data_IF_092696807280
#
_entry.id   IF_092696807280
#
_cell.length_a   1.000
_cell.length_b   1.000
_cell.length_c   1.000
_cell.angle_alpha   90.00
_cell.angle_beta   90.00
_cell.angle_gamma   90.00
#
_symmetry.space_group_name_H-M   'P 1'
#
loop_
_entity.id
_entity.type
_entity.pdbx_description
1 polymer ?
#
# COMPACT_ATOMS: atom_id res chain seq x y z
N UNK A 1 -45.57 19.13 -2.74
CA UNK A 1 -44.83 18.20 -3.21
C UNK A 1 -42.85 18.51 -2.96
N UNK A 2 -43.27 18.76 -1.69
CA UNK A 2 -42.25 19.00 -0.82
C UNK A 2 -41.22 17.84 -0.06
N UNK A 3 -42.24 17.02 0.67
CA UNK A 3 -41.39 15.88 1.36
C UNK A 3 -40.40 14.61 0.79
N UNK A 4 -40.56 14.89 -0.98
CA UNK A 4 -39.94 14.19 -1.40
C UNK A 4 -38.35 14.40 -1.60
N UNK A 5 -38.42 15.94 -0.95
CA UNK A 5 -36.81 16.49 -1.67
C UNK A 5 -35.90 16.25 -0.29
N UNK A 6 -36.80 16.27 0.99
CA UNK A 6 -36.22 16.29 1.67
C UNK A 6 -35.34 14.81 2.49
N UNK A 7 -36.30 14.08 1.39
CA UNK A 7 -35.66 12.58 2.36
C UNK A 7 -34.90 12.08 1.55
N UNK A 8 -34.95 12.58 0.08
CA UNK A 8 -33.44 12.72 -0.75
C UNK A 8 -32.21 13.34 -0.37
N UNK A 9 -32.29 14.28 0.27
CA UNK A 9 -31.19 14.75 0.54
C UNK A 9 -30.87 14.04 2.03
N UNK A 10 -31.54 13.75 2.84
CA UNK A 10 -31.07 12.57 3.73
C UNK A 10 -30.32 11.70 3.60
N UNK A 11 -30.79 10.50 2.43
CA UNK A 11 -30.45 9.38 2.03
C UNK A 11 -28.80 9.89 1.48
N UNK A 12 -29.10 11.24 0.45
CA UNK A 12 -27.30 11.60 0.09
C UNK A 12 -26.31 11.77 1.09
N UNK A 13 -26.99 12.45 2.28
CA UNK A 13 -26.13 13.02 3.72
C UNK A 13 -25.68 11.63 3.73
N UNK A 14 -26.69 10.55 4.10
CA UNK A 14 -26.16 9.49 5.02
C UNK A 14 -25.04 8.59 4.18
N UNK A 15 -25.24 8.52 3.09
CA UNK A 15 -24.32 8.12 2.13
C UNK A 15 -23.08 8.18 1.83
N UNK A 16 -22.89 9.72 1.96
CA UNK A 16 -21.41 10.69 2.01
C UNK A 16 -21.35 10.64 3.22
N UNK A 17 -21.48 10.29 4.26
CA UNK A 17 -20.98 9.80 5.98
C UNK A 17 -20.32 8.82 6.03
N UNK A 18 -21.13 7.88 5.30
CA UNK A 18 -20.80 6.44 4.94
C UNK A 18 -19.19 6.45 4.07
N UNK A 19 -19.48 6.51 2.91
CA UNK A 19 -18.63 6.68 2.28
C UNK A 19 -17.21 7.24 2.57
N UNK A 20 -17.28 8.58 3.45
CA UNK A 20 -16.44 9.28 4.18
C UNK A 20 -15.65 8.35 5.53
N UNK A 21 -16.71 8.05 6.26
CA UNK A 21 -16.21 6.96 6.89
C UNK A 21 -14.91 5.84 6.90
N UNK A 22 -16.01 5.30 5.55
CA UNK A 22 -15.47 3.89 4.42
C UNK A 22 -13.63 4.45 3.96
N UNK A 23 -13.42 5.31 3.64
CA UNK A 23 -12.73 6.75 3.12
C UNK A 23 -10.89 6.60 4.87
N UNK A 24 -11.61 7.01 5.67
CA UNK A 24 -11.20 6.61 6.62
C UNK A 24 -10.33 5.86 7.19
N UNK A 25 -11.36 4.46 7.00
CA UNK A 25 -10.92 3.65 7.76
C UNK A 25 -9.96 2.91 7.00
N UNK A 26 -9.78 3.15 5.43
CA UNK A 26 -9.11 2.72 4.72
C UNK A 26 -7.60 3.04 4.69
N UNK A 27 -7.64 4.56 4.81
CA UNK A 27 -6.49 5.70 5.27
C UNK A 27 -6.01 4.89 6.74
N UNK A 28 -6.20 4.59 7.51
CA UNK A 28 -6.02 4.28 8.69
C UNK A 28 -5.22 2.61 8.81
N UNK A 29 -5.63 1.89 7.87
CA UNK A 29 -5.40 0.66 7.55
C UNK A 29 -4.21 0.80 6.85
N UNK A 30 -3.98 1.38 5.73
CA UNK A 30 -3.11 1.70 5.00
C UNK A 30 -2.05 2.21 5.20
N UNK A 31 -2.18 3.40 6.59
CA UNK A 31 -1.16 4.09 7.25
C UNK A 31 -0.06 2.99 8.64
N UNK A 32 -1.08 2.08 9.23
CA UNK A 32 -0.51 1.41 9.88
C UNK A 32 0.19 0.19 8.85
N UNK A 33 -0.31 -0.37 7.61
CA UNK A 33 0.59 -0.96 6.95
C UNK A 33 1.76 -0.64 6.06
N UNK A 34 2.11 0.86 6.64
CA UNK A 34 3.21 1.50 5.92
C UNK A 34 3.92 1.71 7.49
N UNK A 35 3.35 1.72 8.54
CA UNK A 35 4.36 1.83 9.81
C UNK A 35 4.83 0.42 9.96
N UNK A 36 4.15 -0.48 10.02
CA UNK A 36 5.12 -1.73 9.91
C UNK A 36 5.55 -2.29 8.49
N UNK A 37 5.54 -1.65 7.11
CA UNK A 37 6.64 -1.81 6.00
C UNK A 37 7.88 -0.95 6.83
N UNK A 38 8.07 0.54 7.51
CA UNK A 38 8.61 1.35 7.97
C UNK A 38 10.15 0.22 9.13
N UNK A 39 9.13 -0.15 10.39
CA UNK A 39 9.39 -0.85 11.19
C UNK A 39 9.98 -2.07 10.40
N UNK A 40 9.83 -2.57 9.73
CA UNK A 40 10.52 -3.81 8.92
C UNK A 40 11.97 -3.80 8.45
N UNK A 41 11.74 -2.72 7.65
CA UNK A 41 12.80 -2.53 6.91
C UNK A 41 13.52 -0.74 6.62
N UNK A 42 12.94 -0.55 7.74
CA UNK A 42 14.03 0.71 8.13
C UNK A 42 13.64 2.01 7.32
N UNK A 43 13.17 1.95 6.13
CA UNK A 43 12.68 2.88 5.32
C UNK A 43 11.31 3.62 5.55
N UNK A 44 10.88 4.86 5.69
CA UNK A 44 9.58 5.34 5.29
C UNK A 44 9.06 5.36 4.03
N UNK A 45 7.90 5.20 3.59
CA UNK A 45 7.07 5.51 2.16
C UNK A 45 6.34 6.48 2.42
N UNK A 46 5.90 7.44 1.47
CA UNK A 46 5.19 8.36 1.36
C UNK A 46 4.36 8.73 -0.24
N UNK A 47 3.82 7.77 -0.33
CA UNK A 47 2.81 8.40 -1.96
C UNK A 47 2.49 9.62 -1.97
N UNK A 48 3.37 10.51 -3.10
CA UNK A 48 2.92 12.11 -3.64
C UNK A 48 2.02 11.88 -4.81
N UNK A 49 0.98 12.75 -4.86
CA UNK A 49 0.73 13.20 -6.12
C UNK A 49 -0.32 14.40 -6.09
N UNK A 50 0.43 15.47 -6.51
CA UNK A 50 -0.90 17.17 -6.88
C UNK A 50 -1.07 16.47 -8.22
N UNK A 51 -2.47 16.70 -8.33
CA UNK A 51 -2.95 17.20 -10.01
C UNK A 51 -2.62 18.38 -10.53
N UNK A 52 -1.87 18.65 -11.63
CA UNK A 52 -1.39 19.72 -12.28
C UNK A 52 -2.85 20.46 -12.88
N UNK A 53 -4.09 19.99 -13.17
CA UNK A 53 -4.83 20.76 -13.53
C UNK A 53 -5.44 21.71 -12.53
N UNK A 54 -5.97 21.10 -11.29
CA UNK A 54 -7.06 21.14 -10.48
C UNK A 54 -6.05 21.19 -8.66
N UNK A 55 -4.81 21.04 -8.42
CA UNK A 55 -3.76 21.27 -7.50
C UNK A 55 -4.43 21.07 -6.37
N UNK A 56 -5.51 19.63 -6.68
CA UNK A 56 -5.49 19.21 -5.48
C UNK A 56 -4.35 17.95 -4.96
N UNK A 57 -4.06 18.33 -3.72
CA UNK A 57 -3.09 17.24 -3.33
C UNK A 57 -4.03 15.75 -2.87
N UNK A 58 -3.22 14.77 -3.40
CA UNK A 58 -3.79 13.15 -3.10
C UNK A 58 -3.44 12.56 -2.00
N UNK A 59 -4.29 12.01 -1.04
CA UNK A 59 -4.10 11.21 0.00
C UNK A 59 -3.12 9.46 -0.71
N UNK A 60 -2.61 9.06 -0.12
CA UNK A 60 -2.23 7.84 -0.76
C UNK A 60 -3.45 6.49 -1.05
N UNK A 61 -4.06 6.97 -0.49
CA UNK A 61 -5.28 5.94 -0.85
C UNK A 61 -6.14 6.67 -2.15
N UNK A 62 -6.16 7.72 -1.91
CA UNK A 62 -6.96 8.47 -2.95
C UNK A 62 -5.99 8.20 -4.93
N UNK A 63 -4.42 8.05 -4.69
CA UNK A 63 -3.07 7.58 -5.69
C UNK A 63 -3.67 6.56 -5.87
N UNK A 64 -3.66 5.53 -5.01
CA UNK A 64 -3.84 3.87 -5.37
C UNK A 64 -5.11 3.44 -6.02
N UNK A 65 -6.22 4.07 -5.43
CA UNK A 65 -7.47 4.11 -6.14
C UNK A 65 -7.54 4.72 -7.55
N UNK A 66 -7.02 5.61 -7.78
CA UNK A 66 -6.74 6.33 -9.17
C UNK A 66 -6.63 5.48 -10.16
N UNK A 67 -5.17 4.46 -9.78
CA UNK A 67 -4.66 3.92 -10.77
C UNK A 67 -6.17 2.85 -11.37
N UNK A 68 -5.88 2.56 -12.87
CA UNK A 68 -6.14 1.66 -13.13
C UNK A 68 -6.06 0.34 -13.60
N UNK A 69 -6.52 -1.18 -13.70
CA UNK A 69 -5.68 -2.14 -13.46
C UNK A 69 -4.98 -2.70 -15.03
N UNK A 70 -4.91 -1.09 -15.78
CA UNK A 70 -3.58 -1.46 -17.22
C UNK A 70 -2.27 -1.71 -16.75
N UNK A 71 -1.43 -3.00 -16.56
CA UNK A 71 -0.13 -2.40 -16.54
C UNK A 71 0.73 -2.21 -17.28
N UNK A 72 0.43 -0.77 -18.29
CA UNK A 72 0.93 -0.13 -18.94
C UNK A 72 0.50 1.61 -18.80
N UNK A 73 -0.58 1.95 -18.16
CA UNK A 73 -0.91 2.82 -17.82
C UNK A 73 -0.51 3.44 -16.47
N UNK A 74 1.24 4.16 -16.33
CA UNK A 74 1.38 4.47 -15.17
C UNK A 74 0.54 5.61 -14.29
N UNK A 75 -0.79 6.12 -14.69
CA UNK A 75 -1.01 7.29 -14.36
C UNK A 75 -2.17 7.35 -13.21
N UNK A 76 -2.59 7.82 -12.41
CA UNK A 76 -3.47 7.65 -11.10
C UNK A 76 -4.18 8.99 -11.98
N UNK A 77 -5.47 8.71 -11.58
CA UNK A 77 -6.51 9.36 -11.62
C UNK A 77 -6.92 10.77 -10.73
N UNK A 78 -6.99 12.03 -11.19
CA UNK A 78 -7.39 13.01 -9.71
C UNK A 78 -9.22 12.26 -9.31
N UNK A 79 -8.50 12.22 -7.65
CA UNK A 79 -10.18 12.11 -7.05
C UNK A 79 -11.47 13.40 -6.92
N UNK A 80 -10.69 14.57 -7.81
CA UNK A 80 -11.87 15.48 -7.52
C UNK A 80 -12.70 14.85 -8.70
N UNK A 81 -14.01 14.80 -8.49
CA UNK A 81 -15.06 14.01 -9.67
C UNK A 81 -15.52 15.23 -10.67
N UNK A 82 -15.25 16.71 -10.70
CA UNK A 82 -14.94 17.10 -12.11
C UNK A 82 -14.17 17.37 -12.84
N UNK A 83 -12.83 16.75 -12.32
CA UNK A 83 -11.28 17.22 -12.81
C UNK A 83 -11.01 16.24 -13.66
N UNK A 84 -10.66 14.33 -12.77
CA UNK A 84 -10.46 13.43 -13.71
C UNK A 84 -9.43 12.93 -14.12
N UNK A 85 -8.61 14.36 -14.34
CA UNK A 85 -7.41 14.53 -15.22
C UNK A 85 -6.21 13.28 -14.50
N UNK A 86 -5.38 12.10 -15.17
CA UNK A 86 -4.57 11.47 -15.00
C UNK A 86 -3.07 12.22 -15.37
N UNK A 87 -1.83 11.61 -13.93
CA UNK A 87 -0.85 12.10 -14.20
C UNK A 87 0.02 11.00 -13.60
N UNK A 88 1.19 11.37 -13.70
CA UNK A 88 1.88 9.93 -12.96
C UNK A 88 2.52 10.50 -11.29
N UNK A 89 2.43 9.31 -10.45
CA UNK A 89 2.43 9.47 -9.05
C UNK A 89 4.00 9.31 -8.84
N UNK A 90 4.19 9.83 -7.65
CA UNK A 90 5.45 9.61 -7.13
C UNK A 90 5.50 9.02 -5.78
N UNK A 91 6.46 8.62 -5.77
CA UNK A 91 6.62 7.53 -4.26
C UNK A 91 8.01 8.49 -3.53
N UNK A 92 8.00 9.44 -2.23
CA UNK A 92 8.98 9.55 -1.92
C UNK A 92 9.33 8.68 -0.90
N UNK A 93 10.53 7.90 -0.65
CA UNK A 93 11.08 7.40 0.34
C UNK A 93 12.66 7.87 1.18
N UNK A 94 12.32 7.73 2.53
CA UNK A 94 13.36 8.45 3.39
C UNK A 94 14.06 7.04 4.22
N UNK A 95 15.58 6.95 4.06
CA UNK A 95 16.14 6.03 4.96
C UNK A 95 17.49 6.86 5.64
N UNK A 96 17.25 7.22 7.05
CA UNK A 96 18.66 7.78 7.63
C UNK A 96 18.47 9.13 7.08
N UNK A 97 19.74 9.49 6.16
CA UNK A 97 19.84 11.10 5.70
C UNK A 97 19.52 11.01 4.08
N UNK A 98 19.03 9.46 3.52
CA UNK A 98 19.57 9.55 2.17
C UNK A 98 17.64 9.75 1.96
N UNK A 99 17.13 10.97 1.22
CA UNK A 99 15.61 10.80 0.39
C UNK A 99 15.65 10.82 -1.11
N UNK A 100 14.70 10.27 -1.78
CA UNK A 100 14.46 10.20 -2.64
C UNK A 100 12.87 10.18 -3.81
N UNK A 101 12.57 10.28 -4.70
CA UNK A 101 11.32 10.43 -4.99
C UNK A 101 11.91 9.79 -6.63
N UNK A 102 10.87 9.02 -6.54
CA UNK A 102 10.74 7.61 -7.94
C UNK A 102 9.19 7.62 -8.35
N UNK A 103 9.02 7.16 -9.21
CA UNK A 103 7.90 6.95 -10.25
C UNK A 103 6.72 5.63 -9.15
N UNK A 104 6.01 6.11 -8.66
CA UNK A 104 4.90 4.69 -8.03
C UNK A 104 3.99 4.03 -9.14
N UNK A 105 4.24 2.76 -9.10
CA UNK A 105 3.32 1.70 -9.47
C UNK A 105 2.12 1.37 -9.18
N UNK A 106 1.17 0.93 -9.22
CA UNK A 106 0.11 -0.18 -8.87
C UNK A 106 0.61 -1.01 -8.81
N UNK A 107 -0.13 -1.64 -7.48
CA UNK A 107 0.28 -3.85 -7.85
C UNK A 107 -0.11 -4.39 -9.36
N UNK A 108 -1.05 -3.80 -9.75
CA UNK A 108 -0.88 -4.80 -11.65
C UNK A 108 0.85 -4.24 -12.47
N UNK A 109 1.04 -3.13 -12.30
CA UNK A 109 2.00 -2.56 -13.18
C UNK A 109 3.77 -2.80 -12.45
N UNK A 110 3.35 -3.30 -10.89
CA UNK A 110 4.46 -3.78 -10.41
C UNK A 110 4.99 -5.06 -10.85
N UNK A 111 4.27 -5.98 -10.56
CA UNK A 111 3.86 -7.70 -11.04
C UNK A 111 4.32 -7.57 -12.10
N UNK A 112 3.59 -6.89 -13.32
CA UNK A 112 4.30 -6.86 -14.65
C UNK A 112 5.38 -6.65 -14.83
N UNK A 113 6.16 -6.14 -14.35
CA UNK A 113 7.37 -5.27 -14.75
C UNK A 113 8.24 -6.30 -13.61
N UNK A 114 8.13 -7.52 -12.82
CA UNK A 114 8.79 -8.66 -11.92
C UNK A 114 9.58 -9.24 -12.95
N UNK A 115 9.10 -9.92 -14.07
CA UNK A 115 9.58 -11.03 -14.78
C UNK A 115 11.37 -10.84 -15.54
N UNK A 116 12.00 -11.17 -15.47
CA UNK A 116 13.62 -11.52 -15.85
C UNK A 116 14.76 -10.61 -14.71
N UNK A 117 14.18 -10.61 -13.56
CA UNK A 117 15.10 -9.97 -12.69
C UNK A 117 15.00 -10.71 -11.32
N UNK A 118 14.51 -12.01 -11.53
CA UNK A 118 14.50 -12.74 -9.99
C UNK A 118 15.80 -13.13 -9.57
N UNK A 119 16.57 -13.42 -10.76
CA UNK A 119 18.00 -13.61 -10.20
C UNK A 119 18.66 -11.88 -9.60
N UNK A 120 18.42 -11.25 -9.55
CA UNK A 120 18.41 -10.08 -9.13
C UNK A 120 18.87 -10.09 -7.09
N UNK A 121 20.06 -9.37 -6.59
CA UNK A 121 20.14 -9.74 -4.89
C UNK A 121 19.08 -8.31 -4.64
N UNK A 122 18.20 -8.02 -3.52
CA UNK A 122 17.76 -7.10 -3.15
C UNK A 122 18.23 -5.93 -3.21
N UNK A 123 19.41 -5.85 -2.55
CA UNK A 123 20.24 -4.51 -3.09
C UNK A 123 20.10 -4.16 -4.53
N UNK A 124 20.63 -4.80 -5.67
CA UNK A 124 21.22 -4.86 -6.88
C UNK A 124 19.48 -4.16 -7.58
N UNK A 125 18.64 -4.99 -6.90
CA UNK A 125 17.45 -4.49 -7.76
C UNK A 125 16.49 -3.37 -7.07
N UNK A 126 16.94 -2.92 -6.05
CA UNK A 126 16.65 -1.44 -5.52
C UNK A 126 17.41 -0.51 -5.81
N UNK A 127 18.51 -0.91 -6.62
CA UNK A 127 19.58 0.41 -6.83
C UNK A 127 19.32 0.41 -8.42
N UNK A 128 18.87 -1.02 -9.20
CA UNK A 128 18.94 -0.44 -10.82
C UNK A 128 17.22 -0.76 -11.45
N UNK A 129 16.22 -0.93 -10.35
CA UNK A 129 15.19 -1.09 -10.53
C UNK A 129 14.12 -0.46 -9.23
N UNK A 130 14.63 0.74 -8.91
CA UNK A 130 14.40 1.18 -7.22
C UNK A 130 12.62 1.78 -7.33
N UNK A 131 11.93 1.84 -8.21
CA UNK A 131 10.29 2.16 -8.84
C UNK A 131 9.97 0.83 -8.63
N UNK A 132 10.42 0.08 -9.25
CA UNK A 132 10.05 -1.58 -9.36
C UNK A 132 9.63 -2.02 -7.77
N UNK A 133 11.09 -2.10 -7.03
CA UNK A 133 11.37 -2.29 -5.60
C UNK A 133 10.13 -1.94 -4.76
N UNK A 134 10.51 -0.33 -5.09
CA UNK A 134 10.10 0.53 -3.66
C UNK A 134 8.69 -0.12 -4.09
N UNK A 135 7.57 -0.22 -4.98
CA UNK A 135 6.33 -0.04 -5.53
C UNK A 135 6.15 -1.86 -4.65
N UNK A 136 7.07 -2.98 -5.17
CA UNK A 136 6.55 -4.21 -4.69
C UNK A 136 6.42 -4.45 -2.96
N UNK A 137 7.44 -3.39 -2.28
CA UNK A 137 7.40 -3.40 -1.40
C UNK A 137 6.05 -2.81 0.01
N UNK A 138 5.81 -1.81 -0.89
CA UNK A 138 4.36 -0.83 -0.41
C UNK A 138 2.91 -2.02 -1.10
N UNK A 139 2.91 -2.51 -1.92
CA UNK A 139 1.92 -3.16 -2.45
C UNK A 139 1.88 -4.85 -1.65
N UNK A 140 3.17 -5.61 -1.49
CA UNK A 140 2.74 -6.79 -1.95
C UNK A 140 3.82 -7.00 -0.25
N UNK A 141 4.18 -6.31 0.44
CA UNK A 141 5.37 -6.18 1.60
C UNK A 141 6.78 -6.89 1.12
N UNK A 142 7.23 -6.97 0.24
CA UNK A 142 8.40 -7.41 -0.41
C UNK A 142 8.34 -7.80 -2.06
N UNK A 143 9.88 -7.71 -2.62
CA UNK A 143 10.18 -8.49 -4.17
C UNK A 143 9.78 -9.90 -3.80
N UNK A 144 10.23 -10.97 -2.62
CA UNK A 144 9.69 -11.85 -2.76
C UNK A 144 8.33 -12.76 -2.85
N UNK A 145 7.54 -12.12 -2.41
CA UNK A 145 6.34 -12.37 -2.14
C UNK A 145 5.54 -11.31 -3.70
N UNK A 146 6.01 -10.56 -4.15
CA UNK A 146 5.41 -9.98 -5.11
C UNK A 146 6.01 -11.41 -6.53
N UNK A 147 7.29 -11.62 -6.45
CA UNK A 147 7.37 -12.73 -7.33
C UNK A 147 6.65 -14.65 -6.84
N UNK A 148 6.38 -14.12 -5.61
CA UNK A 148 5.37 -15.34 -5.51
C UNK A 148 3.87 -15.57 -5.84
N UNK A 149 3.58 -13.86 -6.37
CA UNK A 149 2.50 -13.79 -6.39
C UNK A 149 1.63 -13.54 -8.25
N UNK A 150 3.08 -13.87 -9.19
CA UNK A 150 3.20 -14.07 -10.29
C UNK A 150 4.12 -15.44 -10.39
N UNK A 151 3.51 -16.92 -9.71
CA UNK A 151 4.42 -17.73 -9.85
C UNK A 151 5.51 -18.05 -10.01
N UNK A 152 6.70 -16.88 -9.94
CA UNK A 152 8.32 -17.08 -9.36
C UNK A 152 8.56 -17.63 -8.49
N UNK A 153 9.87 -18.30 -7.73
CA UNK A 153 10.17 -18.44 -6.48
C UNK A 153 11.57 -17.49 -6.58
N UNK A 154 11.52 -16.15 -5.80
CA UNK A 154 12.44 -15.52 -5.45
C UNK A 154 13.41 -16.22 -4.32
N UNK A 155 14.95 -16.45 -4.60
CA UNK A 155 15.43 -17.64 -3.77
C UNK A 155 16.21 -16.53 -2.32
N UNK A 156 16.15 -15.15 -2.69
CA UNK A 156 16.91 -14.27 -1.96
C UNK A 156 16.04 -13.88 -0.39
N UNK A 157 16.31 -13.66 0.15
CA UNK A 157 16.06 -13.64 1.83
C UNK A 157 15.54 -11.77 2.25
N UNK A 158 14.67 -11.15 2.24
CA UNK A 158 15.22 -9.64 2.46
C UNK A 158 14.55 -9.17 4.19
N UNK A 159 14.81 -10.09 4.71
CA UNK A 159 14.14 -9.87 6.25
C UNK A 159 14.84 -10.38 7.26
N UNK A 160 16.02 -9.59 8.13
CA UNK A 160 15.96 -10.55 9.17
C UNK A 160 15.39 -10.06 10.47
N UNK A 161 14.96 -11.07 11.53
CA UNK A 161 14.39 -10.42 12.95
C UNK A 161 13.00 -10.29 12.77
N UNK A 162 12.35 -10.29 11.32
CA UNK A 162 10.89 -9.67 11.32
C UNK A 162 9.98 -9.96 12.88
N UNK A 163 10.50 -11.17 13.20
CA UNK A 163 9.17 -11.41 14.15
C UNK A 163 9.53 -10.46 15.56
N UNK A 164 10.68 -10.19 16.11
CA UNK A 164 10.51 -9.17 17.21
C UNK A 164 9.81 -7.75 16.52
N UNK A 165 9.74 -7.25 15.28
CA UNK A 165 8.99 -5.12 14.90
C UNK A 165 7.66 -6.40 14.57
N UNK A 166 7.69 -7.48 14.35
CA UNK A 166 5.66 -7.26 14.16
C UNK A 166 4.76 -6.93 15.54
N UNK A 167 5.53 -7.07 16.74
CA UNK A 167 4.63 -7.13 18.35
C UNK A 167 3.91 -6.30 18.39
N UNK A 168 4.05 -4.81 17.90
CA UNK A 168 3.13 -3.76 18.35
C UNK A 168 1.93 -3.66 17.06
N UNK A 169 2.11 -4.39 15.90
CA UNK A 169 0.35 -4.51 15.03
C UNK A 169 0.17 -5.79 15.25
N UNK A 170 0.01 -6.64 15.78
CA UNK A 170 -0.98 -7.52 16.64
C UNK A 170 -1.89 -6.84 17.04
N UNK A 171 -3.36 -7.28 16.35
CA UNK A 171 -4.38 -6.98 16.81
C UNK A 171 -4.66 -5.91 16.18
N UNK A 172 -4.01 -4.71 15.31
CA UNK A 172 -4.08 -3.63 15.08
C UNK A 172 -4.41 -3.62 13.63
N UNK A 173 -3.87 -5.06 12.54
CA UNK A 173 -3.60 -5.22 11.51
C UNK A 173 -4.04 -6.60 11.42
N UNK A 174 -4.65 -7.32 10.07
CA UNK A 174 -5.04 -8.63 9.96
C UNK A 174 -3.79 -9.26 10.07
N UNK A 175 -4.04 -10.50 10.35
CA UNK A 175 -2.30 -11.29 10.73
C UNK A 175 -1.53 -11.74 9.02
N UNK A 176 -3.04 -12.00 7.89
CA UNK A 176 -2.00 -12.14 7.05
C UNK A 176 -1.90 -10.74 6.05
N UNK A 177 -2.07 -9.47 6.49
CA UNK A 177 -1.18 -8.39 6.02
C UNK A 177 0.16 -8.35 7.05
N UNK A 178 -0.03 -8.58 8.17
CA UNK A 178 1.04 -8.61 9.04
C UNK A 178 2.08 -10.22 7.73
N UNK A 179 1.57 -11.19 8.10
CA UNK A 179 2.48 -11.95 7.51
C UNK A 179 2.85 -11.86 6.14
N UNK A 180 2.32 -11.07 4.96
CA UNK A 180 2.67 -10.95 3.91
C UNK A 180 3.97 -9.71 3.82
N UNK A 181 3.31 -8.68 4.51
CA UNK A 181 4.47 -7.38 4.67
C UNK A 181 5.77 -8.17 5.78
N UNK A 182 5.90 -9.00 6.39
CA UNK A 182 6.98 -9.94 7.46
C UNK A 182 7.80 -11.17 6.65
N UNK A 183 6.87 -11.44 5.56
CA UNK A 183 8.00 -12.56 4.57
C UNK A 183 7.93 -13.97 5.52
N UNK A 184 6.11 -14.30 6.83
CA UNK A 184 6.53 -15.27 7.46
C UNK A 184 5.12 -16.23 7.29
N UNK A 185 4.70 -16.86 7.97
CA UNK A 185 3.69 -17.73 7.89
C UNK A 185 2.24 -16.97 8.35
N UNK A 186 1.13 -16.95 7.83
CA UNK A 186 0.11 -16.94 8.14
C UNK A 186 -0.16 -17.18 10.19
N UNK A 187 0.09 -18.47 10.32
CA UNK A 187 -0.03 -20.05 11.01
C UNK A 187 1.34 -19.32 12.43
N UNK A 188 2.54 -18.85 11.92
CA UNK A 188 3.41 -18.27 13.35
C UNK A 188 2.22 -17.01 13.30
N UNK A 189 2.27 -16.09 12.60
CA UNK A 189 1.29 -14.40 13.33
C UNK A 189 0.58 -14.95 14.45
N UNK A 190 -0.57 -15.72 13.83
CA UNK A 190 -1.61 -16.44 14.22
C UNK A 190 -0.85 -16.89 16.09
N UNK A 191 0.01 -18.04 15.79
CA UNK A 191 0.39 -18.57 17.03
C UNK A 191 1.16 -17.05 18.22
N UNK A 192 1.69 -16.11 17.43
CA UNK A 192 2.37 -15.10 18.51
C UNK A 192 1.27 -14.12 18.97
N UNK A 193 0.45 -13.91 18.32
CA UNK A 193 -1.01 -12.96 18.75
C UNK A 193 -1.57 -13.95 19.76
N UNK A 194 -1.91 -15.22 19.89
CA UNK A 194 -2.50 -16.45 20.76
C UNK A 194 -1.70 -15.89 21.83
N UNK A 195 -0.56 -16.70 21.86
CA UNK A 195 0.50 -16.52 23.05
C UNK A 195 0.45 -15.42 23.89
N UNK A 196 0.38 -13.93 23.26
CA UNK A 196 0.11 -12.72 24.12
C UNK A 196 -0.92 -12.66 24.43
N UNK A 197 -1.74 -13.28 24.03
CA UNK A 197 -3.30 -13.04 24.82
C UNK A 197 -4.40 -11.92 23.96
N UNK A 198 -3.82 -11.23 22.83
CA UNK A 198 -3.82 -10.11 21.58
C UNK A 198 -5.23 -10.84 20.73
N UNK A 199 -6.83 -10.16 20.97
CA UNK A 199 -7.96 -10.25 20.51
C UNK A 199 -7.16 -10.23 19.06
N UNK A 200 -8.18 -11.10 18.16
CA UNK A 200 -8.17 -10.65 16.88
C UNK A 200 -8.35 -9.05 15.80
N UNK A 201 -8.14 -8.82 14.97
CA UNK A 201 -8.15 -7.45 14.14
C UNK A 201 -9.70 -7.78 14.06
N UNK A 202 -10.41 -6.73 14.39
CA UNK A 202 -11.85 -6.64 14.27
C UNK A 202 -12.09 -5.73 13.03
N UNK A 203 -12.17 -5.88 12.03
CA UNK A 203 -12.24 -4.81 10.32
C UNK A 203 -13.84 -4.43 10.45
#
# INVERSE_FOLDING_TARGET
>A
MEMGMSLDIHIKQKQELKLKQRLQLHQRAFGLRMELVQALRGVRYTPKGDCPQCNKKMTPVEIIRGFNQDPNDFTTRCARRRCGYRFTPILAYSMGAIQAEIPFYCAAQTLARLPGKETLSPERFAREYSAIYHSAVIHHGGIGQAFRKIGTTYAFKELDGAKRKIKPFLGKLPDTVIAECADIPVSAVRAMRKQLNIPRHLA
#
